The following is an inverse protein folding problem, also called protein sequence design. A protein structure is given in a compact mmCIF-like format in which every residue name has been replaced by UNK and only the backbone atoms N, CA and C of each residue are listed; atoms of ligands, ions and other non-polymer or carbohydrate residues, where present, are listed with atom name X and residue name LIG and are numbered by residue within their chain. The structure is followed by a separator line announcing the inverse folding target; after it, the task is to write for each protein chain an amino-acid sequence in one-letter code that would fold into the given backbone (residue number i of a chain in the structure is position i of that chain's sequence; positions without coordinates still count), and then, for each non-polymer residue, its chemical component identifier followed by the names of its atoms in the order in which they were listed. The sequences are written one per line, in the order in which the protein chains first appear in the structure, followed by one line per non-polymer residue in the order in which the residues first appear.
data_IF_488998994373
#
_entry.id   IF_488998994373
#
_cell.length_a   1.000
_cell.length_b   1.000
_cell.length_c   1.000
_cell.angle_alpha   90.00
_cell.angle_beta   90.00
_cell.angle_gamma   90.00
#
_symmetry.space_group_name_H-M   'P 1'
#
loop_
_entity.id
_entity.type
_entity.pdbx_description
1 polymer ?
#
# COMPACT_ATOMS: atom_id res chain seq x y z
N UNK A 1 -5.57 -15.70 32.51
CA UNK A 1 -5.19 -14.70 32.89
C UNK A 1 -5.63 -13.46 33.01
N UNK A 2 -5.22 -12.78 34.22
CA UNK A 2 -6.28 -11.39 34.08
C UNK A 2 -5.18 -10.16 33.85
N UNK A 3 -5.53 -9.21 32.87
CA UNK A 3 -4.74 -8.18 32.16
C UNK A 3 -4.17 -7.23 33.46
N UNK A 4 -3.15 -6.78 33.67
CA UNK A 4 -2.53 -5.96 34.93
C UNK A 4 -2.53 -4.48 34.25
N UNK A 5 -3.90 -3.93 34.34
CA UNK A 5 -4.10 -2.54 33.55
C UNK A 5 -2.63 -1.69 34.75
N UNK A 6 -2.37 -1.76 35.93
CA UNK A 6 -0.92 -0.75 35.67
C UNK A 6 0.20 -0.90 34.82
N UNK A 7 0.42 -1.68 34.32
CA UNK A 7 1.71 -1.75 33.28
C UNK A 7 1.15 -1.53 32.05
N UNK A 8 -0.30 -1.76 31.36
CA UNK A 8 -0.75 -0.62 29.99
C UNK A 8 0.31 0.57 29.54
N UNK A 9 0.80 0.18 28.77
CA UNK A 9 1.05 1.66 27.98
C UNK A 9 0.20 2.18 26.87
N UNK A 10 -0.56 3.63 27.34
CA UNK A 10 -1.61 3.73 26.17
C UNK A 10 -0.45 4.82 25.03
N UNK A 11 -0.82 4.47 23.96
CA UNK A 11 -0.75 5.49 22.63
C UNK A 11 -1.95 5.77 22.11
N UNK A 12 -1.35 7.12 22.02
CA UNK A 12 -2.43 8.14 21.30
C UNK A 12 -2.56 7.76 19.74
N UNK A 13 -3.63 7.18 18.88
CA UNK A 13 -4.09 6.98 17.46
C UNK A 13 -4.35 8.33 16.99
N UNK A 14 -3.32 8.08 15.96
CA UNK A 14 -4.01 9.09 14.70
C UNK A 14 -4.46 8.63 14.33
N UNK A 15 -6.20 9.15 14.01
CA UNK A 15 -7.22 8.67 13.23
C UNK A 15 -6.98 8.98 11.50
N UNK A 16 -5.95 9.95 11.35
CA UNK A 16 -6.03 10.53 9.74
C UNK A 16 -4.92 9.45 9.37
N UNK A 17 -4.63 8.38 10.06
CA UNK A 17 -3.58 7.95 9.31
C UNK A 17 -3.98 6.25 9.39
N UNK A 18 -3.65 5.47 8.60
CA UNK A 18 -3.65 4.30 8.47
C UNK A 18 -2.74 3.52 9.49
N UNK A 19 -2.83 2.39 9.86
CA UNK A 19 -1.52 2.14 10.93
C UNK A 19 -0.92 1.26 10.45
N UNK A 20 -1.47 0.78 9.11
CA UNK A 20 -0.52 0.28 7.91
C UNK A 20 -0.46 0.48 6.88
N UNK A 21 1.18 0.83 6.49
CA UNK A 21 1.11 0.84 4.68
C UNK A 21 0.47 -0.59 3.35
N UNK A 22 -0.41 -0.34 3.80
CA UNK A 22 -1.53 -1.06 2.91
C UNK A 22 -1.40 -0.80 1.32
N UNK A 23 -1.39 -1.80 0.37
CA UNK A 23 -1.83 -1.53 -0.60
C UNK A 23 -3.26 -2.09 -1.39
N UNK A 24 -3.76 -2.15 -1.89
CA UNK A 24 -4.91 -2.55 -2.20
C UNK A 24 -4.87 -2.43 -4.18
N UNK A 25 -5.08 -4.01 -4.61
CA UNK A 25 -4.92 -4.61 -6.10
C UNK A 25 -6.32 -4.36 -6.32
N UNK A 26 -7.01 -3.80 -6.77
CA UNK A 26 -8.66 -3.59 -7.75
C UNK A 26 -8.70 -3.81 -9.03
N UNK A 27 -9.77 -3.80 -9.92
CA UNK A 27 -9.84 -3.88 -11.39
C UNK A 27 -9.38 -3.43 -12.28
N UNK A 28 -9.01 -1.83 -11.66
CA UNK A 28 -8.59 -0.86 -12.91
C UNK A 28 -7.15 -0.40 -12.30
N UNK A 29 -6.84 -0.78 -11.38
CA UNK A 29 -5.03 -0.02 -10.26
C UNK A 29 -5.06 -0.65 -9.28
N UNK A 30 -4.40 0.43 -8.83
CA UNK A 30 -3.50 -0.03 -7.69
C UNK A 30 -3.76 1.77 -6.61
N UNK A 31 -4.34 1.01 -5.28
CA UNK A 31 -4.66 2.67 -4.29
C UNK A 31 -3.24 1.51 -3.04
N UNK A 32 -2.88 3.36 -3.00
CA UNK A 32 -1.90 3.40 -1.64
C UNK A 32 -2.53 3.69 -0.81
N UNK A 33 -2.44 3.25 0.41
CA UNK A 33 -2.86 3.85 1.52
C UNK A 33 -2.17 5.16 1.96
N UNK A 34 -2.69 6.38 3.20
CA UNK A 34 -2.15 6.99 3.19
C UNK A 34 -0.99 6.79 3.86
N UNK A 35 -0.67 5.75 4.87
CA UNK A 35 0.37 5.56 5.39
C UNK A 35 1.74 5.40 4.56
N UNK A 36 1.47 4.55 3.26
CA UNK A 36 2.79 4.42 2.33
C UNK A 36 3.42 5.83 2.08
N UNK A 37 2.70 7.15 2.26
CA UNK A 37 3.09 8.22 1.56
C UNK A 37 3.56 8.56 2.45
N UNK A 38 3.54 8.47 3.96
CA UNK A 38 3.77 9.47 5.37
C UNK A 38 5.02 8.40 5.31
N UNK A 39 5.42 7.53 5.26
CA UNK A 39 6.38 6.51 5.52
C UNK A 39 7.59 6.64 4.20
N UNK A 40 6.73 6.91 3.23
CA UNK A 40 7.43 7.23 2.26
C UNK A 40 8.01 8.69 1.89
N UNK A 41 7.84 9.81 3.03
CA UNK A 41 7.45 11.03 3.59
C UNK A 41 7.34 12.04 2.19
N UNK A 42 5.84 11.81 1.44
CA UNK A 42 5.02 12.39 -0.02
C UNK A 42 6.42 12.29 -0.69
N UNK A 43 7.02 11.66 -1.39
CA UNK A 43 8.05 11.68 -2.08
C UNK A 43 7.65 12.36 -3.81
N UNK A 44 8.24 13.10 -4.36
CA UNK A 44 7.56 13.55 -5.92
C UNK A 44 7.51 12.54 -6.98
N UNK A 45 8.86 11.70 -6.55
CA UNK A 45 8.99 10.60 -7.58
C UNK A 45 9.56 8.85 -7.19
N UNK A 46 9.16 8.18 -7.61
CA UNK A 46 9.64 6.99 -7.03
C UNK A 46 10.07 6.02 -8.76
N UNK A 47 10.37 4.72 -8.29
CA UNK A 47 10.72 3.70 -9.24
C UNK A 47 10.00 2.68 -8.65
N UNK A 48 8.97 1.79 -9.29
CA UNK A 48 8.57 0.62 -9.48
C UNK A 48 9.43 -0.24 -9.41
N UNK A 49 9.96 -1.15 -8.30
CA UNK A 49 11.03 -2.56 -8.43
C UNK A 49 10.15 -3.41 -8.29
N UNK A 50 10.57 -4.45 -8.67
CA UNK A 50 9.53 -6.25 -8.86
C UNK A 50 10.83 -7.23 -8.71
N UNK A 51 10.90 -7.98 -7.72
CA UNK A 51 11.26 -9.02 -7.91
C UNK A 51 10.48 -10.33 -8.32
N UNK A 52 10.50 -11.06 -9.18
CA UNK A 52 9.57 -12.17 -10.04
C UNK A 52 9.80 -13.26 -9.26
N UNK A 53 10.87 -13.92 -8.14
CA UNK A 53 11.30 -15.26 -7.96
C UNK A 53 10.70 -15.23 -6.76
N UNK A 54 11.16 -14.20 -5.79
CA UNK A 54 10.56 -14.02 -4.75
C UNK A 54 9.04 -13.24 -4.39
N UNK A 55 8.69 -12.94 -5.57
CA UNK A 55 7.06 -12.74 -5.71
C UNK A 55 6.95 -11.03 -4.54
N UNK A 56 8.03 -9.92 -5.03
CA UNK A 56 8.37 -8.98 -4.37
C UNK A 56 7.71 -8.06 -5.39
N UNK A 57 6.99 -7.00 -4.71
CA UNK A 57 6.95 -5.54 -5.48
C UNK A 57 7.52 -4.54 -4.17
N UNK A 58 7.34 -3.70 -4.78
CA UNK A 58 8.33 -2.63 -4.40
C UNK A 58 8.50 -0.97 -4.80
N UNK A 59 8.09 0.17 -4.17
CA UNK A 59 8.36 1.27 -4.09
C UNK A 59 9.76 1.79 -3.47
N UNK A 60 10.35 2.58 -4.35
CA UNK A 60 12.35 3.25 -3.91
C UNK A 60 11.48 4.69 -4.42
N UNK A 61 11.88 5.11 -3.32
CA UNK A 61 12.00 6.94 -4.02
C UNK A 61 13.31 7.32 -4.72
N UNK A 62 13.29 7.97 -5.27
CA UNK A 62 14.28 8.65 -6.61
C UNK A 62 13.86 9.96 -7.02
N UNK A 63 14.89 10.43 -7.31
CA UNK A 63 14.77 11.86 -8.25
C UNK A 63 14.35 11.71 -9.52
N UNK A 64 13.80 12.68 -9.90
CA UNK A 64 13.01 12.55 -11.01
C UNK A 64 13.83 12.20 -12.59
N UNK A 65 15.22 12.62 -12.29
CA UNK A 65 16.19 12.60 -13.20
C UNK A 65 16.59 11.02 -13.58
N UNK A 66 16.24 10.24 -12.41
CA UNK A 66 16.61 8.40 -12.86
C UNK A 66 16.27 8.13 -13.85
N UNK A 67 16.52 7.27 -14.22
CA UNK A 67 15.83 6.18 -15.61
C UNK A 67 14.51 5.79 -14.56
N UNK A 68 13.12 5.34 -15.60
CA UNK A 68 12.13 4.96 -14.89
C UNK A 68 11.26 6.01 -13.89
N UNK A 69 12.07 7.14 -13.37
CA UNK A 69 11.28 7.55 -12.19
C UNK A 69 9.58 8.33 -12.80
N UNK A 70 9.04 7.99 -11.65
CA UNK A 70 7.65 7.90 -11.97
C UNK A 70 6.86 9.41 -11.13
N UNK A 71 6.14 10.22 -11.19
CA UNK A 71 5.41 10.76 -10.26
C UNK A 71 4.57 10.03 -9.49
N UNK A 72 4.87 10.30 -8.39
CA UNK A 72 4.05 9.23 -7.17
C UNK A 72 2.82 10.17 -6.18
N UNK A 73 3.28 11.43 -5.27
CA UNK A 73 2.49 11.76 -4.64
C UNK A 73 2.48 13.36 -4.49
N UNK A 74 1.30 14.12 -4.39
CA UNK A 74 1.26 15.41 -4.10
C UNK A 74 2.22 15.51 -2.67
N UNK A 75 2.77 16.93 -2.54
CA UNK A 75 3.44 17.45 -1.55
C UNK A 75 2.61 17.54 0.02
N UNK A 76 2.67 17.34 1.35
CA UNK A 76 2.09 16.97 2.17
C UNK A 76 0.92 17.72 2.73
N UNK A 77 0.81 19.05 2.24
CA UNK A 77 -0.37 19.62 2.07
C UNK A 77 -1.37 19.30 1.65
N UNK A 78 -0.92 19.54 0.30
CA UNK A 78 -2.32 19.22 -1.03
C UNK A 78 -2.75 17.41 -1.00
N UNK A 79 -1.82 15.88 -0.19
CA UNK A 79 -2.30 14.85 -0.24
C UNK A 79 -3.10 14.67 0.92
N UNK A 80 -4.21 14.70 0.87
CA UNK A 80 -5.50 14.47 2.06
C UNK A 80 -6.24 13.66 1.69
N UNK A 81 -5.49 12.53 0.40
CA UNK A 81 -6.43 11.34 0.24
C UNK A 81 -5.17 10.14 -0.18
N UNK A 82 -6.10 9.01 0.12
CA UNK A 82 -5.19 7.82 -0.49
C UNK A 82 -4.64 7.86 -2.36
N UNK A 83 -3.66 7.52 -2.54
CA UNK A 83 -2.94 7.88 -3.83
C UNK A 83 -3.95 6.47 -4.48
N UNK A 84 -4.08 6.73 -5.76
CA UNK A 84 -4.57 5.81 -6.58
C UNK A 84 -4.15 5.72 -7.94
N UNK A 85 -3.06 4.58 -8.32
CA UNK A 85 -2.29 4.48 -9.55
C UNK A 85 -2.93 3.43 -10.87
N UNK A 86 -3.90 3.91 -11.90
CA UNK A 86 -4.79 3.37 -12.96
C UNK A 86 -4.04 2.85 -14.02
N UNK A 87 -2.43 2.42 -13.35
CA UNK A 87 -1.41 2.08 -15.04
C UNK A 87 -1.55 0.44 -14.89
N UNK A 88 -2.11 0.51 -16.14
CA UNK A 88 -2.61 -1.44 -16.51
C UNK A 88 -0.87 -1.85 -16.59
N UNK A 89 -0.40 -1.54 -17.25
CA UNK A 89 1.26 -2.29 -16.98
C UNK A 89 1.35 -2.56 -15.84
N UNK A 90 1.75 -1.59 -14.65
CA UNK A 90 2.05 -1.82 -13.28
C UNK A 90 1.29 -2.79 -12.65
N UNK A 91 -0.39 -2.75 -12.72
CA UNK A 91 -1.24 -3.71 -11.94
C UNK A 91 -0.85 -5.09 -12.82
N UNK A 92 -0.73 -5.19 -14.20
CA UNK A 92 -0.53 -6.59 -14.89
C UNK A 92 0.49 -7.17 -14.07
N UNK A 93 1.28 -6.50 -14.40
CA UNK A 93 2.80 -7.15 -13.81
C UNK A 93 2.92 -7.23 -12.14
N UNK A 94 2.06 -6.88 -11.33
CA UNK A 94 1.89 -7.21 -9.87
C UNK A 94 0.86 -8.31 -9.61
N UNK A 95 -0.01 -8.67 -10.31
CA UNK A 95 -1.37 -9.29 -10.26
C UNK A 95 -0.50 -10.51 -10.63
N UNK A 96 0.15 -10.91 -11.58
CA UNK A 96 1.33 -11.94 -11.60
C UNK A 96 1.88 -12.67 -10.45
N UNK A 97 2.26 -11.32 -9.57
CA UNK A 97 2.97 -12.15 -8.45
C UNK A 97 2.21 -12.60 -7.43
N UNK A 98 0.51 -12.41 -7.50
CA UNK A 98 0.07 -13.18 -6.59
C UNK A 98 -0.52 -14.43 -6.64
N UNK A 99 -0.33 -15.47 -5.79
CA UNK A 99 -0.84 -16.54 -6.09
C UNK A 99 -2.60 -16.66 -5.90
N UNK A 100 -2.91 -17.62 -7.22
CA UNK A 100 -4.50 -17.63 -7.69
C UNK A 100 -5.86 -16.35 -7.68
N UNK A 101 -4.64 -15.47 -8.04
CA UNK A 101 -5.77 -13.88 -8.17
C UNK A 101 -6.19 -14.32 -9.26
N UNK A 102 -7.86 -13.75 -8.94
CA UNK A 102 -8.66 -13.38 -9.39
C UNK A 102 -9.05 -12.17 -10.07
N UNK A 103 -9.39 -11.90 -11.15
CA UNK A 103 -9.42 -10.41 -11.84
C UNK A 103 -11.00 -9.68 -11.05
N UNK A 104 -11.61 -10.66 -10.57
CA UNK A 104 -13.04 -10.25 -10.31
C UNK A 104 -12.77 -9.75 -8.40
N UNK A 105 -11.87 -10.56 -7.78
CA UNK A 105 -11.60 -9.80 -5.94
C UNK A 105 -11.19 -8.79 -6.64
N UNK A 106 -10.48 -8.00 -4.99
CA UNK A 106 -9.64 -7.25 -4.44
C UNK A 106 -9.00 -7.77 -3.76
N UNK A 107 -7.71 -7.07 -3.62
CA UNK A 107 -6.21 -7.77 -2.52
C UNK A 107 -6.22 -6.60 -2.04
N UNK A 108 -5.85 -7.09 -0.75
CA UNK A 108 -5.28 -6.25 0.05
C UNK A 108 -3.44 -7.13 0.37
N UNK A 109 -2.25 -6.15 0.20
CA UNK A 109 -0.87 -6.86 0.78
C UNK A 109 -0.27 -5.44 1.77
N UNK A 110 -0.31 -5.87 2.91
CA UNK A 110 0.63 -4.94 3.88
C UNK A 110 1.86 -4.86 3.44
N UNK A 111 2.76 -3.91 3.35
CA UNK A 111 4.05 -3.17 3.39
C UNK A 111 5.01 -3.36 4.56
N UNK A 112 6.06 -3.22 4.32
CA UNK A 112 7.41 -3.17 5.26
C UNK A 112 8.18 -1.91 4.50
N UNK A 113 8.41 -1.27 5.85
CA UNK A 113 9.29 0.41 5.38
C UNK A 113 10.36 0.04 5.80
N UNK A 114 11.52 -0.35 5.27
CA UNK A 114 13.04 -0.06 5.00
C UNK A 114 13.28 2.02 4.83
N UNK A 115 13.62 2.35 5.95
CA UNK A 115 13.88 3.42 6.51
C UNK A 115 15.44 4.07 5.79
N UNK A 116 16.12 2.55 5.97
CA UNK A 116 17.49 2.95 5.76
C UNK A 116 17.63 3.08 4.53
N UNK A 117 17.08 2.43 3.48
CA UNK A 117 17.06 2.29 1.97
C UNK A 117 15.63 3.33 1.44
N UNK A 118 14.90 3.37 2.25
CA UNK A 118 13.76 4.67 1.64
C UNK A 118 13.08 4.01 0.45
N UNK A 119 12.53 2.15 0.81
CA UNK A 119 12.06 1.61 -0.04
C UNK A 119 10.59 0.63 0.74
N UNK A 120 9.53 1.07 0.39
CA UNK A 120 8.59 0.29 0.83
C UNK A 120 8.74 -1.07 0.02
N UNK A 121 8.67 -2.14 0.76
CA UNK A 121 8.32 -3.85 0.46
C UNK A 121 7.18 -4.55 0.62
N UNK A 122 7.09 -5.21 -0.39
CA UNK A 122 5.46 -5.71 -0.25
C UNK A 122 5.47 -7.26 -0.46
N UNK A 123 5.65 -8.18 -0.22
CA UNK A 123 5.56 -9.25 -0.38
C UNK A 123 3.86 -9.87 -0.73
N UNK A 124 3.97 -10.08 -2.19
CA UNK A 124 2.42 -10.50 -2.91
C UNK A 124 2.53 -11.44 -3.02
N UNK A 125 3.00 -12.50 -1.80
CA UNK A 125 2.48 -13.97 -1.54
C UNK A 125 1.44 -13.88 -1.00
N UNK A 126 1.49 -12.72 0.37
CA UNK A 126 0.56 -12.77 1.48
C UNK A 126 -0.93 -12.05 0.85
N UNK A 127 -0.93 -11.68 -0.37
CA UNK A 127 -2.42 -11.55 -0.83
C UNK A 127 -3.37 -11.96 -0.44
N UNK A 128 -4.13 -11.18 0.56
CA UNK A 128 -5.39 -11.34 1.48
C UNK A 128 -6.72 -10.57 0.16
N UNK A 129 -7.48 -11.88 -0.03
CA UNK A 129 -8.91 -11.29 -0.50
C UNK A 129 -9.56 -9.91 0.35
N UNK A 130 -9.67 -8.89 -0.26
CA UNK A 130 -10.34 -7.56 0.63
C UNK A 130 -11.48 -7.36 0.18
N UNK A 131 -12.71 -7.65 0.36
CA UNK A 131 -14.16 -7.36 0.43
C UNK A 131 -14.07 -5.85 0.72
N UNK A 132 -14.96 -5.05 -0.66
CA UNK A 132 -15.60 -3.92 -0.28
C UNK A 132 -16.58 -4.53 0.98
N UNK A 133 -16.90 -3.49 2.13
CA UNK A 133 -17.63 -3.86 2.73
C UNK A 133 -19.18 -3.68 1.92
N UNK A 134 -19.55 -4.82 2.51
CA UNK A 134 -21.26 -5.18 1.45
C UNK A 134 -21.50 -4.15 2.93
N UNK A 135 -22.20 -3.24 2.02
CA UNK A 135 -23.57 -1.96 2.78
C UNK A 135 -24.70 -3.35 2.89
N UNK A 136 -25.04 -4.05 3.61
CA UNK A 136 -25.93 -4.52 3.74
C UNK A 136 -26.98 -3.17 4.20
N UNK A 137 -27.39 -3.28 2.83
CA UNK A 137 -29.04 -1.97 3.06
C UNK A 137 -30.11 -3.28 3.87
N UNK A 138 -30.17 -2.30 4.87
CA UNK A 138 -31.51 -2.97 5.98
C UNK A 138 -32.24 -3.13 4.68
N UNK A 139 -32.76 -4.57 4.28
CA UNK A 139 -34.32 -4.48 3.64
C UNK A 139 -35.03 -4.09 5.07
N UNK A 140 -36.20 -2.78 4.58
CA UNK A 140 -37.62 -2.66 5.30
C UNK A 140 -38.57 -3.41 4.57
#
# INVERSE_FOLDING_TARGET
MAINFSTINLEVIDINTNAAPDIFINQNGITFSKRVLEDLNYPQNVQYCLDAAHKVFAIRVCKGNEAKATPFSKPRAEQTTTLSCGNKNLRDVIVAMIPGFDAKKRYKVTGEYDAENRVMYYDMATAEESNFRNNVAKAE
#
